data_IF_329129571215
#
_entry.id   IF_329129571215
#
_cell.length_a   1.000
_cell.length_b   1.000
_cell.length_c   1.000
_cell.angle_alpha   90.00
_cell.angle_beta   90.00
_cell.angle_gamma   90.00
#
_symmetry.space_group_name_H-M   'P 1'
#
loop_
_entity.id
_entity.type
_entity.pdbx_description
1 polymer ?
#
# COMPACT_ATOMS: atom_id res chain seq x y z
N UNK A 1 16.92 16.42 -8.51
CA UNK A 1 15.97 15.14 -8.43
C UNK A 1 16.19 14.45 -9.33
N UNK A 2 17.13 13.07 -9.27
CA UNK A 2 16.95 12.63 -10.44
C UNK A 2 16.37 11.84 -10.80
N UNK A 3 15.71 11.58 -12.25
CA UNK A 3 14.61 11.43 -12.89
C UNK A 3 14.20 9.80 -12.58
N UNK A 4 15.23 8.96 -12.07
CA UNK A 4 15.00 7.52 -11.36
C UNK A 4 14.39 7.44 -10.34
N UNK A 5 14.33 8.82 -9.80
CA UNK A 5 13.53 8.88 -7.85
C UNK A 5 11.91 8.78 -8.88
N UNK A 6 11.49 9.62 -9.65
CA UNK A 6 10.25 9.83 -10.08
C UNK A 6 9.66 8.48 -11.27
N UNK A 7 10.48 7.63 -11.85
CA UNK A 7 10.41 6.39 -12.53
C UNK A 7 9.78 5.34 -11.58
N UNK A 8 10.56 5.70 -10.32
CA UNK A 8 10.62 4.19 -9.08
C UNK A 8 9.66 4.75 -8.55
N UNK A 9 9.01 5.76 -8.22
CA UNK A 9 7.61 6.29 -7.49
C UNK A 9 6.58 5.91 -8.90
N UNK A 10 6.43 6.16 -9.34
CA UNK A 10 5.33 6.30 -10.72
C UNK A 10 5.46 4.53 -11.07
N UNK A 11 6.41 3.54 -10.98
CA UNK A 11 6.47 2.11 -11.11
C UNK A 11 5.55 1.28 -9.94
N UNK A 12 6.54 2.16 -8.63
CA UNK A 12 5.61 1.84 -7.24
C UNK A 12 4.06 1.81 -7.30
N UNK A 13 3.82 3.01 -7.52
CA UNK A 13 2.66 3.34 -7.69
C UNK A 13 1.91 2.27 -8.37
N UNK A 14 1.89 2.52 -9.54
CA UNK A 14 1.19 1.66 -10.41
C UNK A 14 1.02 -0.01 -9.83
N UNK A 15 2.14 -0.28 -9.28
CA UNK A 15 2.48 -1.90 -8.85
C UNK A 15 1.71 -1.84 -7.82
N UNK A 16 1.42 -1.13 -6.80
CA UNK A 16 0.85 -1.35 -5.47
C UNK A 16 -0.63 -0.84 -5.62
N UNK A 17 -1.01 0.07 -6.40
CA UNK A 17 -2.36 0.27 -7.42
C UNK A 17 -3.07 -1.14 -7.78
N UNK A 18 -1.92 -1.66 -8.53
CA UNK A 18 -2.18 -3.14 -9.03
C UNK A 18 -2.20 -4.55 -7.76
N UNK A 19 -1.57 -4.19 -6.76
CA UNK A 19 -1.86 -5.12 -5.44
C UNK A 19 -3.20 -4.61 -4.84
N UNK A 20 -3.27 -3.49 -4.75
CA UNK A 20 -4.49 -3.01 -3.96
C UNK A 20 -5.97 -3.74 -4.60
N UNK A 21 -5.81 -3.64 -6.04
CA UNK A 21 -7.27 -4.38 -7.63
C UNK A 21 -7.04 -5.99 -7.09
N UNK A 22 -5.82 -6.24 -6.89
CA UNK A 22 -5.90 -7.84 -6.63
C UNK A 22 -6.49 -8.19 -5.32
N UNK A 23 -5.96 -7.57 -4.37
CA UNK A 23 -6.53 -7.82 -2.44
C UNK A 23 -7.80 -7.72 -2.71
N UNK A 24 -8.63 -6.03 -3.17
CA UNK A 24 -9.75 -4.93 -2.77
C UNK A 24 -10.65 -5.75 -3.44
N UNK A 25 -10.36 -5.73 -5.15
CA UNK A 25 -11.19 -5.87 -6.31
C UNK A 25 -11.40 -7.53 -6.79
N UNK A 26 -10.55 -8.21 -6.56
CA UNK A 26 -10.85 -9.33 -6.77
C UNK A 26 -10.60 -10.80 -5.52
N UNK A 27 -9.68 -10.67 -4.83
CA UNK A 27 -9.51 -11.86 -3.74
C UNK A 27 -10.60 -11.43 -2.72
N UNK A 28 -10.70 -10.58 -2.17
CA UNK A 28 -11.63 -10.64 -1.51
C UNK A 28 -12.59 -9.39 -1.34
N UNK A 29 -13.32 -8.97 -2.59
CA UNK A 29 -14.54 -8.51 -2.96
C UNK A 29 -15.54 -8.33 -2.50
N UNK A 30 -16.18 -9.90 -2.29
CA UNK A 30 -17.39 -10.37 -1.91
C UNK A 30 -17.30 -10.10 -0.08
N UNK A 31 -16.15 -10.01 0.19
CA UNK A 31 -16.19 -9.81 2.09
C UNK A 31 -16.36 -8.12 2.07
N UNK A 32 -16.36 -7.28 1.15
CA UNK A 32 -16.53 -5.95 1.27
C UNK A 32 -18.36 -5.44 1.59
N UNK A 33 -19.00 -7.15 1.07
CA UNK A 33 -20.86 -6.71 1.47
C UNK A 33 -21.13 -7.30 2.61
N UNK A 34 -20.26 -7.57 3.66
CA UNK A 34 -20.21 -8.26 4.73
C UNK A 34 -20.50 -6.84 5.48
N UNK A 35 -19.96 -5.50 5.46
CA UNK A 35 -20.69 -4.44 6.50
C UNK A 35 -20.30 -3.10 5.64
N UNK A 36 -21.40 -3.06 4.28
CA UNK A 36 -21.51 -2.21 3.60
C UNK A 36 -21.48 -0.80 4.03
N UNK A 37 -22.10 -0.74 4.92
CA UNK A 37 -22.48 0.53 5.93
C UNK A 37 -20.94 1.30 6.15
N UNK A 38 -20.10 0.82 6.43
CA UNK A 38 -18.82 1.39 6.76
C UNK A 38 -18.57 1.72 5.72
N UNK A 39 -18.12 1.75 4.71
CA UNK A 39 -17.44 2.12 3.06
C UNK A 39 -18.10 1.94 1.96
N UNK A 40 -19.69 1.98 1.93
CA UNK A 40 -20.45 2.31 0.71
C UNK A 40 -21.46 2.97 0.96
N UNK A 41 -20.96 4.34 1.55
CA UNK A 41 -22.31 5.26 1.82
C UNK A 41 -21.52 6.95 1.13
N UNK A 42 -22.61 6.87 -0.04
CA UNK A 42 -22.47 7.74 -0.74
C UNK A 42 -21.72 8.16 -2.07
N UNK A 43 -21.26 9.08 -2.72
CA UNK A 43 -20.28 9.02 -3.97
C UNK A 43 -19.03 8.91 -4.23
N UNK A 44 -18.41 7.77 -4.53
CA UNK A 44 -16.94 6.84 -4.21
C UNK A 44 -16.10 7.99 -5.30
N UNK A 45 -16.78 8.35 -6.32
CA UNK A 45 -15.35 8.81 -7.17
C UNK A 45 -14.39 10.00 -7.11
N UNK A 46 -14.38 10.37 -5.74
CA UNK A 46 -13.42 11.58 -4.59
C UNK A 46 -13.09 10.67 -4.02
N UNK A 47 -12.99 9.65 -3.19
CA UNK A 47 -12.62 9.09 -2.17
C UNK A 47 -11.91 7.85 -3.34
N UNK A 48 -11.70 7.13 -4.57
CA UNK A 48 -11.09 7.21 -5.10
C UNK A 48 -9.60 7.73 -5.77
N UNK A 49 -9.88 9.18 -6.42
CA UNK A 49 -9.18 9.98 -6.49
C UNK A 49 -8.01 9.75 -5.29
N UNK A 50 -8.56 10.33 -4.30
CA UNK A 50 -8.04 10.47 -3.28
C UNK A 50 -6.98 9.21 -3.08
N UNK A 51 -7.63 8.21 -2.81
CA UNK A 51 -6.78 6.60 -3.18
C UNK A 51 -5.32 6.76 -3.85
N UNK A 52 -5.89 7.26 -4.92
CA UNK A 52 -5.21 7.28 -6.08
C UNK A 52 -3.83 7.88 -5.68
N UNK A 53 -3.91 9.41 -5.17
CA UNK A 53 -3.42 10.46 -5.14
C UNK A 53 -2.24 9.68 -3.74
N UNK A 54 -3.12 9.40 -2.62
CA UNK A 54 -2.37 8.64 -1.53
C UNK A 54 -0.97 7.40 -1.93
N UNK A 55 -1.58 6.50 -3.20
CA UNK A 55 -0.95 5.38 -3.51
C UNK A 55 0.54 6.03 -3.84
N UNK A 56 0.51 7.09 -5.01
CA UNK A 56 1.51 8.10 -5.33
C UNK A 56 2.44 8.16 -4.48
N UNK A 57 2.07 8.84 -3.22
CA UNK A 57 2.63 9.35 -1.60
C UNK A 57 2.74 8.66 -1.04
N UNK A 58 2.45 7.55 -1.09
CA UNK A 58 2.72 6.25 -0.42
C UNK A 58 4.16 5.89 -1.28
N UNK A 59 4.67 5.67 -2.27
CA UNK A 59 5.21 5.08 -3.33
C UNK A 59 6.31 6.32 -3.86
N UNK A 60 6.82 7.64 -3.23
CA UNK A 60 7.23 8.42 -3.43
C UNK A 60 8.04 8.61 -2.18
N UNK A 61 7.04 8.90 -1.00
CA UNK A 61 7.49 8.69 0.61
C UNK A 61 8.64 6.96 0.97
N UNK A 62 8.24 6.13 0.01
CA UNK A 62 9.00 4.85 0.80
C UNK A 62 10.15 4.94 -0.51
N UNK A 63 10.13 5.52 -1.59
CA UNK A 63 11.20 5.90 -2.69
C UNK A 63 12.31 6.83 -2.32
N UNK A 64 11.82 8.14 -1.57
CA UNK A 64 12.70 8.61 -1.45
C UNK A 64 13.14 8.40 0.10
N UNK A 65 12.89 7.91 1.23
CA UNK A 65 13.30 6.89 2.29
C UNK A 65 14.68 5.94 1.86
N UNK A 66 13.73 5.46 1.05
CA UNK A 66 14.91 4.08 0.86
C UNK A 66 15.92 4.67 0.18
N UNK A 67 16.47 5.89 -0.67
CA UNK A 67 17.30 6.87 -1.59
C UNK A 67 18.04 7.19 -0.30
N UNK A 68 17.48 8.05 0.52
CA UNK A 68 17.57 9.03 1.75
C UNK A 68 18.87 8.11 2.84
N UNK A 69 18.26 6.41 3.00
CA UNK A 69 18.65 5.68 3.98
C UNK A 69 19.88 4.68 3.41
N UNK A 70 19.83 4.66 2.27
CA UNK A 70 20.43 4.07 1.53
C UNK A 70 20.52 2.89 1.33
N UNK A 71 19.41 2.31 1.83
CA UNK A 71 18.57 1.12 1.36
C UNK A 71 17.82 0.57 -0.03
N UNK A 72 18.47 1.09 -1.09
CA UNK A 72 18.30 1.04 -2.71
C UNK A 72 18.80 -0.33 -2.88
N UNK A 73 19.32 -1.22 -2.33
CA UNK A 73 19.34 -2.71 -2.90
C UNK A 73 18.53 -3.39 -2.89
N UNK A 74 18.03 -4.85 -2.96
CA UNK A 74 17.10 -5.34 -2.88
C UNK A 74 17.12 -5.83 -1.48
N UNK A 75 17.70 -6.27 -0.96
CA UNK A 75 17.92 -6.79 0.85
C UNK A 75 17.58 -5.24 1.43
N UNK A 76 17.99 -4.60 1.07
CA UNK A 76 18.03 -2.98 1.85
C UNK A 76 16.19 -2.72 1.89
N UNK A 77 15.76 -3.03 0.35
CA UNK A 77 14.68 -2.24 0.47
C UNK A 77 13.75 -3.09 0.75
N UNK A 78 14.19 -4.20 0.82
CA UNK A 78 12.76 -5.44 0.96
C UNK A 78 12.51 -5.40 2.93
N UNK A 79 14.01 -5.15 3.63
CA UNK A 79 13.80 -4.97 4.92
C UNK A 79 13.04 -3.84 5.23
N UNK A 80 13.62 -2.65 4.41
CA UNK A 80 12.67 -1.54 4.70
C UNK A 80 10.99 -1.44 4.74
N UNK A 81 10.86 -2.30 3.15
CA UNK A 81 9.21 -2.57 3.06
C UNK A 81 9.13 -3.42 4.43
N UNK A 82 9.15 -4.26 4.78
CA UNK A 82 9.22 -5.05 6.65
C UNK A 82 9.17 -3.98 7.75
N UNK A 83 10.02 -2.81 7.92
CA UNK A 83 9.90 -2.21 8.79
C UNK A 83 8.74 -1.51 9.05
N UNK A 84 8.27 -0.49 7.60
CA UNK A 84 7.40 0.49 7.15
C UNK A 84 5.97 -0.19 7.50
N UNK A 85 5.63 -1.34 7.07
CA UNK A 85 4.54 -2.35 7.36
C UNK A 85 4.75 -2.49 8.81
N UNK A 86 5.52 -3.31 9.53
CA UNK A 86 5.37 -3.28 10.91
C UNK A 86 4.98 -2.01 12.06
N UNK A 87 5.50 -1.14 11.15
CA UNK A 87 5.27 0.10 12.70
C UNK A 87 4.04 1.64 12.16
N UNK A 88 3.66 1.02 10.49
CA UNK A 88 2.75 2.01 10.51
C UNK A 88 1.48 0.85 9.77
N UNK A 89 1.36 0.48 8.35
CA UNK A 89 -0.07 -0.16 8.53
C UNK A 89 -0.41 -1.60 9.09
N UNK A 90 0.52 -2.33 9.65
CA UNK A 90 -0.47 -3.29 10.42
C UNK A 90 -0.37 -2.70 11.50
N UNK A 91 -0.09 -2.17 12.17
CA UNK A 91 -0.68 -1.51 13.62
C UNK A 91 -2.05 -0.76 13.54
N UNK A 92 -1.90 0.01 12.34
CA UNK A 92 -3.05 0.98 11.99
C UNK A 92 -4.75 0.12 11.36
N UNK A 93 -4.02 -0.79 10.97
CA UNK A 93 -4.89 -2.10 10.65
C UNK A 93 -5.79 -2.76 11.79
N UNK A 94 -4.88 -3.33 12.40
CA UNK A 94 -5.58 -4.12 13.60
C UNK A 94 -5.76 -3.51 14.71
N UNK A 95 -5.44 -1.97 15.29
CA UNK A 95 -6.13 -1.01 15.38
C UNK A 95 -7.80 -0.80 15.23
N UNK A 96 -7.41 -0.46 13.80
CA UNK A 96 -8.73 -0.26 13.49
C UNK A 96 -10.19 -1.59 13.29
N UNK A 97 -9.58 -2.46 13.42
CA UNK A 97 -10.08 -3.94 13.39
C UNK A 97 -11.10 -3.77 15.10
N UNK A 98 -10.08 -3.79 16.06
CA UNK A 98 -10.44 -3.15 17.13
C UNK A 98 -11.72 -2.44 17.53
N UNK A 99 -11.63 -1.12 17.30
CA UNK A 99 -12.73 -0.38 16.82
C UNK A 99 -14.17 -0.02 16.00
N UNK A 100 -13.61 -0.35 14.98
CA UNK A 100 -14.46 -0.25 13.58
C UNK A 100 -14.66 -1.55 13.21
N UNK A 101 -16.72 -1.61 12.75
CA UNK A 101 -16.65 -2.91 12.63
C UNK A 101 -16.21 -3.41 11.12
N UNK A 102 -15.24 -4.36 11.30
CA UNK A 102 -14.51 -4.90 9.97
C UNK A 102 -14.35 -5.64 9.61
N UNK A 103 -14.55 -7.15 8.43
CA UNK A 103 -14.60 -8.52 8.77
C UNK A 103 -12.52 -8.69 8.88
N UNK A 104 -12.80 -9.93 9.69
CA UNK A 104 -11.37 -10.11 10.03
C UNK A 104 -10.24 -10.77 8.78
N UNK A 105 -11.30 -10.93 7.91
CA UNK A 105 -10.51 -11.68 6.24
C UNK A 105 -10.61 -10.23 5.76
N UNK A 106 -11.18 -9.39 5.64
CA UNK A 106 -10.59 -7.82 5.15
C UNK A 106 -9.46 -6.93 5.75
N UNK A 107 -9.86 -7.22 7.18
CA UNK A 107 -8.13 -6.72 8.13
C UNK A 107 -6.77 -7.67 7.47
N UNK A 108 -7.39 -8.85 7.57
CA UNK A 108 -6.34 -9.47 7.04
C UNK A 108 -5.61 -9.65 5.91
N UNK A 109 -6.81 -9.47 4.97
CA UNK A 109 -6.37 -9.11 3.30
C UNK A 109 -5.23 -7.76 2.93
N UNK A 110 -5.87 -6.63 4.19
CA UNK A 110 -5.38 -5.23 3.84
C UNK A 110 -3.89 -5.61 4.69
N UNK A 111 -3.88 -5.78 5.62
CA UNK A 111 -2.77 -5.93 6.62
C UNK A 111 -1.92 -6.44 5.38
N UNK A 112 -2.08 -7.82 4.49
CA UNK A 112 -1.04 -8.63 4.23
C UNK A 112 -0.55 -7.66 2.31
N UNK A 113 -1.97 -7.12 1.63
CA UNK A 113 -1.93 -6.44 0.54
C UNK A 113 -0.94 -5.20 0.65
N UNK A 114 -1.01 -4.26 2.27
CA UNK A 114 -0.11 -4.00 2.44
C UNK A 114 1.76 -3.81 2.36
N UNK A 115 1.75 -4.78 2.85
CA UNK A 115 3.30 -5.70 2.41
C UNK A 115 3.57 -5.87 1.13
N UNK A 116 2.45 -6.38 0.50
CA UNK A 116 3.14 -6.61 -0.97
C UNK A 116 3.21 -6.01 -1.72
N UNK A 117 2.40 -5.08 -0.86
CA UNK A 117 2.40 -3.33 -2.27
C UNK A 117 3.86 -2.59 -1.68
N UNK A 118 3.95 -2.91 -0.66
CA UNK A 118 5.72 -2.29 0.07
C UNK A 118 6.22 -3.42 -0.31
N UNK A 119 6.66 -4.67 -0.83
CA UNK A 119 7.39 -5.18 -1.42
C UNK A 119 7.36 -4.91 -2.89
N UNK A 120 6.22 -4.83 -3.78
CA UNK A 120 6.77 -3.68 -4.97
C UNK A 120 6.75 -2.84 -5.45
N UNK A 121 6.36 -1.78 -4.36
CA UNK A 121 7.51 -0.88 -4.58
C UNK A 121 8.85 -0.93 -3.94
N UNK A 122 9.40 -1.83 -3.13
CA UNK A 122 10.93 -1.93 -2.95
C UNK A 122 11.64 -2.59 -4.22
N UNK A 123 10.66 -3.30 -4.68
CA UNK A 123 11.42 -3.84 -5.77
C UNK A 123 11.35 -3.11 -7.05
N UNK A 124 10.54 -2.42 -7.30
CA UNK A 124 10.53 -0.93 -8.12
C UNK A 124 11.95 -0.22 -8.06
N UNK A 125 12.17 0.33 -6.51
CA UNK A 125 13.16 1.27 -6.04
C UNK A 125 14.41 0.33 -6.24
N UNK A 126 14.70 -0.85 -5.99
CA UNK A 126 15.76 -1.77 -6.57
C UNK A 126 15.82 -1.67 -7.76
N UNK A 127 15.35 -1.70 -8.81
CA UNK A 127 15.35 -2.07 -10.18
C UNK A 127 15.72 -0.71 -10.84
N UNK A 128 15.34 0.42 -9.87
CA UNK A 128 15.38 1.28 -11.00
C UNK A 128 16.46 2.81 -10.10
N UNK A 129 16.93 2.06 -8.92
CA UNK A 129 18.21 3.14 -8.13
C UNK A 129 19.04 2.71 -7.64
#
# INVERSE_FOLDING_TARGET
MTINLVWATLAGAVLGGLADWLFAGVLFHDRYHTYPEVWRQGGERGRILLAQALAIVTAGGFVALAWKMHQTDARGAIKLAAMVWLIGPLPLLLGNHLFIKLDPRVTASHAVGWLVKLVLIAAATAWLL
#
